data_IF_953334684568
#
_entry.id   IF_953334684568
#
_cell.length_a   1.000
_cell.length_b   1.000
_cell.length_c   1.000
_cell.angle_alpha   90.00
_cell.angle_beta   90.00
_cell.angle_gamma   90.00
#
_symmetry.space_group_name_H-M   'P 1'
#
loop_
_entity.id
_entity.type
_entity.pdbx_description
1 polymer ?
#
# COMPACT_ATOMS: atom_id res chain seq x y z
N UNK A 1 6.50 -6.25 -2.14
CA UNK A 1 6.67 -7.23 -1.34
C UNK A 1 6.12 -8.58 -2.08
N UNK A 2 6.22 -9.68 -2.22
CA UNK A 2 5.71 -10.92 -2.92
C UNK A 2 6.16 -10.69 -4.42
N UNK A 3 5.71 -11.81 -5.21
CA UNK A 3 6.44 -12.11 -6.82
C UNK A 3 7.72 -12.03 -7.29
N UNK A 4 8.45 -11.01 -6.74
CA UNK A 4 10.00 -11.00 -6.88
C UNK A 4 11.12 -11.41 -6.11
N UNK A 5 11.94 -11.71 -6.06
CA UNK A 5 13.16 -12.34 -5.23
C UNK A 5 14.08 -11.16 -4.67
N UNK A 6 13.98 -9.95 -4.68
CA UNK A 6 14.90 -8.79 -4.41
C UNK A 6 13.95 -8.31 -2.69
N UNK A 7 12.82 -8.89 -2.33
CA UNK A 7 12.72 -7.55 -0.75
C UNK A 7 13.43 -7.29 0.01
N UNK A 8 14.50 -7.97 0.29
CA UNK A 8 16.10 -7.37 1.32
C UNK A 8 16.13 -6.49 0.56
N UNK A 9 16.83 -6.40 -0.82
CA UNK A 9 17.66 -4.75 -1.24
C UNK A 9 16.68 -3.76 -1.44
N UNK A 10 15.25 -4.55 -2.08
CA UNK A 10 14.27 -3.33 -1.75
C UNK A 10 14.22 -2.03 -0.87
N UNK A 11 13.93 -2.96 0.23
CA UNK A 11 13.66 -2.70 1.85
C UNK A 11 14.87 -1.84 2.30
N UNK A 12 16.59 -2.50 1.86
CA UNK A 12 17.35 -1.86 2.37
C UNK A 12 17.29 -0.36 1.33
N UNK A 13 17.24 -0.70 0.20
CA UNK A 13 17.48 0.82 -0.73
C UNK A 13 16.52 1.61 -0.19
N UNK A 14 14.83 1.23 0.04
CA UNK A 14 14.02 2.43 0.45
C UNK A 14 14.72 3.28 1.83
N UNK A 15 15.09 1.93 2.99
CA UNK A 15 15.45 3.08 4.41
C UNK A 15 17.03 3.65 3.89
N UNK A 16 17.70 3.27 3.27
CA UNK A 16 18.88 3.97 2.74
C UNK A 16 18.12 5.77 2.13
N UNK A 17 17.00 5.85 1.01
CA UNK A 17 16.58 6.50 0.56
C UNK A 17 15.95 7.76 1.62
N UNK A 18 15.45 7.03 2.30
CA UNK A 18 14.43 7.69 3.66
C UNK A 18 15.41 8.28 4.57
N UNK A 19 16.71 7.73 4.62
CA UNK A 19 18.22 8.91 5.07
C UNK A 19 18.82 9.66 4.30
N UNK A 20 18.40 9.65 3.15
CA UNK A 20 19.07 10.28 2.43
C UNK A 20 18.19 11.83 1.86
N UNK A 21 16.97 11.47 1.52
CA UNK A 21 16.00 12.32 1.04
C UNK A 21 16.10 13.52 1.92
N UNK A 22 16.28 13.51 3.04
CA UNK A 22 16.07 14.70 4.18
C UNK A 22 17.52 16.11 3.66
N UNK A 23 18.79 15.25 3.51
CA UNK A 23 19.78 16.08 2.34
C UNK A 23 19.21 16.71 1.33
N UNK A 24 18.42 16.43 0.69
CA UNK A 24 18.21 17.03 -0.56
C UNK A 24 16.64 17.58 -0.32
N UNK A 25 16.66 18.11 1.15
CA UNK A 25 15.38 18.92 0.93
C UNK A 25 13.99 18.04 0.46
N UNK A 26 14.28 16.72 0.56
CA UNK A 26 13.02 15.57 0.20
C UNK A 26 12.63 14.88 0.88
N UNK A 27 11.72 14.11 1.12
CA UNK A 27 10.84 13.26 2.04
C UNK A 27 10.27 11.88 1.42
N UNK A 28 10.68 10.33 1.81
CA UNK A 28 10.16 9.42 0.85
C UNK A 28 8.80 9.00 2.07
N UNK A 29 7.85 9.14 1.59
CA UNK A 29 6.53 8.69 2.15
C UNK A 29 6.72 7.56 1.55
N UNK A 30 5.87 6.25 2.13
CA UNK A 30 5.46 4.97 1.52
C UNK A 30 4.18 4.38 2.13
N UNK A 31 3.39 4.03 1.27
CA UNK A 31 2.01 3.96 1.40
C UNK A 31 2.01 2.09 1.79
N UNK A 32 1.12 1.56 2.71
CA UNK A 32 1.04 0.60 2.68
C UNK A 32 0.25 -0.47 2.24
N UNK A 33 0.60 -1.73 1.65
CA UNK A 33 -0.84 -2.14 0.54
C UNK A 33 -0.65 -3.78 1.12
N UNK A 34 -1.38 -4.38 0.52
CA UNK A 34 -2.46 -5.81 0.68
C UNK A 34 -1.22 -6.56 0.86
N UNK A 35 -0.18 -6.89 0.30
CA UNK A 35 1.24 -7.83 0.53
C UNK A 35 1.86 -7.55 1.53
N UNK A 36 2.21 -6.75 2.03
CA UNK A 36 2.92 -6.59 3.33
C UNK A 36 1.95 -6.94 4.60
N UNK A 37 0.58 -6.47 4.43
CA UNK A 37 -0.53 -7.11 5.14
C UNK A 37 -0.47 -8.73 5.06
N UNK A 38 -0.35 -9.12 4.16
CA UNK A 38 -0.32 -10.94 3.66
C UNK A 38 0.67 -11.06 4.59
N UNK A 39 1.99 -10.44 4.62
CA UNK A 39 3.25 -11.03 4.94
C UNK A 39 2.88 -10.36 6.54
N UNK A 40 2.24 -10.03 7.33
CA UNK A 40 2.19 -9.63 8.56
C UNK A 40 1.02 -10.91 9.28
N UNK A 41 0.33 -11.52 8.36
CA UNK A 41 -1.25 -12.89 8.87
C UNK A 41 -0.76 -13.90 8.21
N UNK A 42 0.85 -13.67 8.12
CA UNK A 42 1.68 -15.39 7.86
C UNK A 42 1.52 -15.76 6.76
N UNK A 43 0.68 -15.22 5.92
CA UNK A 43 0.11 -15.45 4.28
C UNK A 43 1.07 -15.63 3.23
N UNK A 44 2.19 -16.25 2.68
CA UNK A 44 3.05 -16.55 2.01
C UNK A 44 2.81 -17.07 0.48
N UNK A 45 1.61 -16.78 0.21
CA UNK A 45 0.77 -17.62 -1.17
C UNK A 45 1.17 -16.95 -2.22
N UNK A 46 1.92 -15.88 -2.31
CA UNK A 46 2.67 -14.82 -3.44
C UNK A 46 4.16 -14.59 -3.11
N UNK A 47 4.90 -15.16 -2.22
CA UNK A 47 6.01 -15.28 -1.73
C UNK A 47 6.75 -16.23 -2.35
N UNK A 48 7.94 -15.53 -3.41
CA UNK A 48 9.04 -16.90 -4.05
C UNK A 48 9.99 -17.62 -2.78
N UNK A 49 10.22 -18.61 -3.33
CA UNK A 49 11.21 -19.25 -2.84
C UNK A 49 12.62 -18.48 -2.71
N UNK A 50 13.00 -17.45 -3.72
CA UNK A 50 14.20 -17.17 -3.70
C UNK A 50 13.92 -16.12 -2.74
N UNK A 51 12.83 -15.38 -2.29
CA UNK A 51 12.19 -14.04 -1.29
C UNK A 51 12.55 -14.68 -0.06
N UNK A 52 11.73 -15.92 -0.15
CA UNK A 52 12.07 -16.44 1.32
C UNK A 52 13.73 -16.81 1.55
N UNK A 53 14.71 -17.57 0.31
CA UNK A 53 16.09 -17.54 0.82
C UNK A 53 16.68 -16.15 1.25
N UNK A 54 16.36 -15.22 0.62
CA UNK A 54 17.27 -13.72 0.60
C UNK A 54 17.00 -13.42 2.41
N UNK A 55 16.20 -14.04 3.05
CA UNK A 55 16.18 -13.92 4.99
C UNK A 55 17.26 -15.03 5.50
N UNK A 56 17.41 -15.92 4.57
CA UNK A 56 17.65 -17.43 5.36
C UNK A 56 17.09 -18.59 5.49
N UNK A 57 16.11 -18.21 6.60
CA UNK A 57 15.16 -18.95 6.83
C UNK A 57 13.34 -17.81 6.94
N UNK A 58 12.19 -18.77 6.78
CA UNK A 58 10.76 -18.08 7.46
C UNK A 58 11.39 -17.33 8.37
N UNK A 59 11.45 -18.32 9.79
CA UNK A 59 11.75 -17.48 11.15
C UNK A 59 12.81 -16.47 10.71
N UNK A 60 13.84 -16.12 10.00
CA UNK A 60 14.36 -15.21 10.11
C UNK A 60 13.87 -13.86 9.56
N UNK A 61 12.38 -14.15 7.94
CA UNK A 61 11.90 -13.22 7.83
C UNK A 61 11.09 -13.01 8.83
N UNK A 62 10.26 -13.57 9.92
CA UNK A 62 9.31 -13.63 10.67
C UNK A 62 10.16 -12.39 11.50
N UNK A 63 11.31 -12.90 12.26
CA UNK A 63 12.37 -11.86 12.78
C UNK A 63 12.40 -11.02 12.60
N UNK A 64 12.77 -10.77 10.66
CA UNK A 64 12.89 -9.29 10.50
C UNK A 64 11.72 -8.28 9.93
N UNK A 65 10.65 -8.96 10.13
CA UNK A 65 9.10 -8.16 9.89
C UNK A 65 8.29 -8.20 11.13
N UNK A 66 9.02 -8.51 12.07
CA UNK A 66 8.57 -8.49 13.52
C UNK A 66 7.96 -7.26 13.95
N UNK A 67 7.86 -6.49 14.65
CA UNK A 67 7.89 -5.59 15.76
C UNK A 67 9.38 -4.74 15.77
N UNK A 68 10.09 -5.78 16.47
CA UNK A 68 11.38 -5.32 17.09
C UNK A 68 12.94 -5.24 16.10
N UNK A 69 12.24 -6.05 14.47
CA UNK A 69 12.70 -6.65 13.34
C UNK A 69 13.21 -5.51 12.71
N UNK A 70 14.37 -5.99 11.80
CA UNK A 70 14.97 -4.99 10.77
C UNK A 70 13.84 -4.03 9.97
N UNK A 71 12.68 -4.65 9.40
CA UNK A 71 11.75 -3.91 8.11
C UNK A 71 10.52 -3.74 9.42
N UNK A 72 10.50 -4.30 10.70
CA UNK A 72 8.53 -4.35 11.46
C UNK A 72 8.72 -2.88 11.78
N UNK A 73 9.08 -2.51 12.18
CA UNK A 73 8.92 -0.66 12.12
C UNK A 73 8.38 0.11 11.33
N UNK A 74 8.78 0.27 9.94
CA UNK A 74 9.07 0.33 8.56
C UNK A 74 7.32 -0.19 8.13
N UNK A 75 7.03 -1.14 8.41
CA UNK A 75 5.57 -1.84 7.89
C UNK A 75 4.77 -1.52 8.72
N UNK A 76 4.66 -1.36 9.95
CA UNK A 76 3.78 -1.55 11.30
C UNK A 76 3.46 0.01 11.47
N UNK A 77 4.51 0.97 11.57
CA UNK A 77 4.25 2.29 12.11
C UNK A 77 5.03 3.49 10.62
N UNK A 78 5.61 3.19 9.78
CA UNK A 78 6.36 4.08 9.04
C UNK A 78 5.10 4.41 7.78
N UNK A 79 5.34 3.19 6.91
CA UNK A 79 4.27 2.96 5.88
C UNK A 79 2.26 3.43 6.23
N UNK A 80 2.20 4.60 5.40
CA UNK A 80 0.88 4.89 5.96
C UNK A 80 -0.32 4.04 4.55
N UNK A 81 -1.00 4.06 5.47
CA UNK A 81 -2.79 3.36 4.86
C UNK A 81 -3.18 4.32 3.69
N UNK A 82 -3.52 5.45 4.23
CA UNK A 82 -3.78 6.66 4.05
C UNK A 82 -2.79 7.85 3.78
N UNK A 83 -2.35 8.74 2.48
CA UNK A 83 -1.16 9.85 2.86
C UNK A 83 -1.98 11.10 2.09
N UNK A 84 -2.15 11.81 2.51
CA UNK A 84 -2.55 13.15 2.41
C UNK A 84 -1.69 13.71 1.56
N UNK A 85 -0.75 14.74 0.77
CA UNK A 85 -0.12 15.61 0.42
C UNK A 85 -0.49 17.06 -0.56
N UNK A 86 -0.53 17.96 0.30
CA UNK A 86 -1.11 19.24 -0.41
C UNK A 86 -2.17 19.06 -0.91
N UNK A 87 -2.94 18.49 -2.23
CA UNK A 87 -4.28 18.55 -3.13
C UNK A 87 -4.48 17.42 -3.45
N UNK A 88 -3.86 16.02 -2.59
CA UNK A 88 -3.57 14.92 -2.89
C UNK A 88 -3.87 13.61 -2.65
N UNK A 89 -4.60 13.03 -2.24
CA UNK A 89 -4.37 11.51 -1.42
C UNK A 89 -4.01 10.67 -2.49
N UNK A 90 -3.12 9.67 -1.33
CA UNK A 90 -2.36 8.19 -1.97
C UNK A 90 -3.00 7.19 -1.15
N UNK A 91 -3.43 5.57 -1.81
CA UNK A 91 -4.03 4.64 -1.11
C UNK A 91 -3.48 3.70 -1.81
N UNK A 92 -3.69 2.46 -1.62
CA UNK A 92 -2.95 1.27 -2.23
C UNK A 92 -3.98 0.89 -3.04
N UNK A 93 -5.18 0.63 -2.86
CA UNK A 93 -5.90 0.44 -3.69
C UNK A 93 -7.38 0.88 -4.08
N UNK A 94 -7.73 2.15 -3.22
CA UNK A 94 -8.88 3.08 -3.30
C UNK A 94 -9.40 2.99 -2.24
N UNK A 95 -10.07 4.13 -1.68
CA UNK A 95 -10.37 4.43 -0.28
C UNK A 95 -12.05 4.42 -0.60
N UNK A 96 -13.08 3.96 0.08
CA UNK A 96 -14.26 4.37 0.45
C UNK A 96 -14.59 5.11 1.63
N UNK A 97 -15.48 5.86 1.52
CA UNK A 97 -15.56 6.99 2.83
C UNK A 97 -16.19 6.92 3.91
N UNK A 98 -16.63 5.55 4.04
CA UNK A 98 -16.94 4.46 5.23
C UNK A 98 -16.14 4.58 5.99
N UNK A 99 -15.05 4.45 5.79
CA UNK A 99 -13.85 3.89 6.67
C UNK A 99 -12.66 5.31 6.99
N UNK A 100 -13.36 6.53 6.67
CA UNK A 100 -12.40 7.65 7.15
C UNK A 100 -13.65 9.23 7.49
N UNK A 101 -15.10 8.75 8.09
CA UNK A 101 -15.49 9.06 9.29
C UNK A 101 -15.09 9.91 9.82
N UNK A 102 -14.28 9.02 10.49
CA UNK A 102 -13.50 9.86 11.61
C UNK A 102 -12.06 10.52 11.33
N UNK A 103 -12.24 10.66 10.01
CA UNK A 103 -10.57 11.18 9.56
C UNK A 103 -9.98 10.25 9.21
N UNK A 104 -8.69 10.77 8.21
CA UNK A 104 -7.46 9.99 7.60
C UNK A 104 -6.86 9.99 8.49
N UNK A 105 -6.32 10.25 9.93
CA UNK A 105 -5.17 10.17 10.72
C UNK A 105 -5.80 9.12 11.82
N UNK A 106 -7.16 9.25 12.12
CA UNK A 106 -7.92 8.28 12.89
C UNK A 106 -7.69 6.96 12.27
N UNK A 107 -8.04 6.81 10.56
CA UNK A 107 -7.64 5.77 10.36
C UNK A 107 -6.93 4.72 10.28
N UNK A 108 -5.44 5.81 10.07
CA UNK A 108 -3.91 5.48 10.08
C UNK A 108 -3.32 4.87 11.37
N UNK A 109 -4.31 5.72 12.76
CA UNK A 109 -3.61 5.32 14.18
C UNK A 109 -4.23 4.49 14.18
N UNK A 110 -5.52 3.79 13.64
CA UNK A 110 -6.46 2.64 14.01
C UNK A 110 -5.67 1.12 13.34
N UNK A 111 -5.36 1.76 12.10
CA UNK A 111 -4.64 0.48 11.18
C UNK A 111 -3.13 -0.10 12.08
N UNK A 112 -2.52 1.58 12.54
CA UNK A 112 -1.13 0.98 13.02
C UNK A 112 -1.28 0.13 14.14
N UNK A 113 -2.39 0.67 15.20
CA UNK A 113 -2.61 0.21 16.61
C UNK A 113 -2.73 -1.53 16.38
N UNK A 114 -3.33 -1.98 14.82
CA UNK A 114 -3.70 -3.17 14.76
C UNK A 114 -2.62 -4.29 14.41
N UNK A 115 -1.59 -2.91 13.50
CA UNK A 115 -0.67 -3.64 12.61
C UNK A 115 0.63 -4.18 14.19
N UNK A 116 0.15 -3.10 15.27
CA UNK A 116 1.83 -2.92 16.12
C UNK A 116 1.31 -4.58 17.11
N UNK A 117 -0.23 -5.14 17.17
CA UNK A 117 -0.17 -6.37 17.83
C UNK A 117 -0.27 -7.75 17.15
N UNK A 118 -0.13 -7.53 16.19
CA UNK A 118 -0.14 -8.36 15.05
C UNK A 118 1.21 -9.53 15.47
N UNK A 119 -0.04 -10.79 15.53
CA UNK A 119 1.22 -11.83 15.71
C UNK A 119 2.12 -12.22 15.75
N UNK A 120 3.28 -13.28 15.98
CA UNK A 120 3.49 -14.28 15.35
C UNK A 120 3.31 -15.12 15.06
N UNK A 121 4.07 -16.46 14.11
CA UNK A 121 3.27 -17.56 13.84
C UNK A 121 2.78 -18.57 14.84
N UNK A 122 4.02 -18.90 16.01
CA UNK A 122 3.36 -19.72 16.88
C UNK A 122 2.15 -18.62 17.81
N UNK A 123 2.27 -17.30 17.85
CA UNK A 123 1.07 -16.93 18.66
C UNK A 123 -0.45 -16.93 17.63
N UNK A 124 -0.42 -17.22 16.38
CA UNK A 124 -1.43 -17.53 15.91
C UNK A 124 -1.89 -18.63 15.87
N UNK A 125 -1.43 -20.16 16.11
CA UNK A 125 -2.05 -20.82 16.81
C UNK A 125 -2.42 -21.38 18.10
N UNK A 126 -2.19 -20.35 19.19
CA UNK A 126 -2.44 -19.88 20.33
C UNK A 126 -3.96 -19.24 20.26
N UNK A 127 -3.40 -18.24 19.25
CA UNK A 127 -5.47 -17.29 19.81
C UNK A 127 -6.29 -18.28 18.57
N UNK A 128 -5.97 -18.93 17.99
CA UNK A 128 -6.60 -20.17 17.22
C UNK A 128 -7.35 -21.30 18.39
N UNK A 129 -6.56 -21.77 19.32
CA UNK A 129 -7.15 -22.73 20.17
C UNK A 129 -7.88 -21.87 21.37
N UNK A 130 -7.28 -20.88 21.83
CA UNK A 130 -8.45 -19.89 22.86
C UNK A 130 -9.69 -19.24 21.82
N UNK A 131 -9.68 -19.16 20.83
CA UNK A 131 -10.67 -18.63 19.90
C UNK A 131 -10.78 -17.09 20.02
N UNK A 132 -9.48 -16.37 20.29
CA UNK A 132 -9.49 -15.34 20.05
C UNK A 132 -9.19 -14.72 18.89
N UNK A 133 -10.50 -14.09 17.83
CA UNK A 133 -10.31 -13.34 17.16
C UNK A 133 -9.39 -11.70 16.74
N UNK A 134 -7.85 -11.91 16.42
CA UNK A 134 -7.24 -10.93 16.36
C UNK A 134 -7.84 -9.71 15.35
N UNK A 135 -7.94 -8.36 15.26
CA UNK A 135 -8.60 -7.56 13.98
C UNK A 135 -7.95 -7.88 12.92
N UNK A 136 -6.27 -8.27 12.77
CA UNK A 136 -5.83 -8.55 11.76
C UNK A 136 -6.45 -9.74 10.96
N UNK A 137 -6.99 -10.46 11.09
CA UNK A 137 -7.77 -11.18 10.64
C UNK A 137 -9.50 -10.88 10.60
N UNK A 138 -10.06 -10.39 10.69
CA UNK A 138 -11.75 -9.78 10.85
C UNK A 138 -11.93 -8.74 10.94
N UNK A 139 -11.39 -7.51 10.95
CA UNK A 139 -11.49 -6.68 10.56
C UNK A 139 -11.56 -5.42 9.24
N UNK A 140 -12.87 -5.28 9.10
CA UNK A 140 -13.34 -4.69 7.55
C UNK A 140 -12.35 -4.11 7.07
N UNK A 141 -11.98 -3.16 7.94
CA UNK A 141 -10.59 -2.33 7.09
C UNK A 141 -9.47 -2.96 6.24
N UNK A 142 -9.47 -4.09 7.12
CA UNK A 142 -8.42 -5.05 6.28
C UNK A 142 -8.66 -6.37 5.53
N UNK A 143 -9.70 -7.19 5.80
CA UNK A 143 -10.64 -7.89 5.15
C UNK A 143 -11.43 -7.79 4.17
N UNK A 144 -12.04 -6.73 4.11
CA UNK A 144 -13.74 -6.95 3.40
C UNK A 144 -13.28 -6.40 2.07
N UNK A 145 -14.06 -6.92 1.02
CA UNK A 145 -13.71 -6.84 -0.50
C UNK A 145 -13.62 -5.00 -0.57
N UNK A 146 -14.39 -3.80 0.11
CA UNK A 146 -14.00 -2.63 0.17
C UNK A 146 -12.44 -2.11 0.45
N UNK A 147 -12.18 -2.92 1.58
CA UNK A 147 -10.86 -2.69 1.61
C UNK A 147 -9.52 -2.12 1.19
N UNK A 148 -9.35 -0.34 1.61
CA UNK A 148 -8.11 0.16 1.19
C UNK A 148 -7.61 -0.70 0.60
N UNK A 149 -7.01 -1.66 0.94
CA UNK A 149 -5.75 -2.30 0.24
C UNK A 149 -5.29 -3.58 -0.64
N UNK A 150 -7.18 -3.64 -0.78
CA UNK A 150 -7.22 -4.86 -1.61
C UNK A 150 -9.14 -4.98 -2.81
N UNK A 151 -9.54 -4.03 -2.65
CA UNK A 151 -10.71 -3.57 -3.30
C UNK A 151 -10.13 -3.20 -5.01
N UNK A 152 -10.79 -3.50 -5.89
CA UNK A 152 -10.43 -3.56 -6.88
C UNK A 152 -11.14 -2.16 -7.81
N UNK A 153 -12.80 -1.95 -6.75
CA UNK A 153 -13.54 -1.21 -7.85
C UNK A 153 -13.87 0.05 -8.38
N UNK A 154 -12.41 0.87 -7.66
CA UNK A 154 -11.99 2.27 -8.54
C UNK A 154 -11.21 2.13 -9.91
N UNK A 155 -10.89 0.31 -9.89
CA UNK A 155 -10.06 0.07 -11.08
C UNK A 155 -11.35 -0.04 -12.14
N UNK A 156 -11.87 -1.16 -12.06
CA UNK A 156 -12.92 -1.85 -12.57
C UNK A 156 -14.20 -1.59 -12.82
N UNK A 157 -15.12 -1.09 -11.68
CA UNK A 157 -16.27 -0.69 -11.84
C UNK A 157 -16.57 0.11 -12.73
N UNK A 158 -17.60 0.79 -13.63
CA UNK A 158 -18.02 2.27 -14.59
C UNK A 158 -18.18 3.25 -14.14
N UNK A 159 -17.10 4.49 -14.31
CA UNK A 159 -17.26 5.69 -13.49
C UNK A 159 -18.79 6.00 -13.23
N UNK A 160 -19.97 6.05 -13.53
CA UNK A 160 -20.90 6.41 -12.81
C UNK A 160 -21.17 5.68 -11.61
N UNK A 161 -20.37 5.07 -11.06
CA UNK A 161 -20.63 4.01 -10.04
C UNK A 161 -19.91 4.52 -8.99
N UNK A 162 -18.40 4.92 -9.32
CA UNK A 162 -17.34 5.56 -8.46
C UNK A 162 -16.99 6.49 -8.51
N UNK A 163 -16.94 7.36 -9.49
CA UNK A 163 -17.00 8.92 -9.50
C UNK A 163 -17.54 9.68 -8.52
N UNK A 164 -19.10 9.42 -8.01
CA UNK A 164 -19.84 9.86 -6.78
C UNK A 164 -18.84 9.88 -5.48
N UNK A 165 -18.48 8.60 -5.16
CA UNK A 165 -17.38 8.24 -4.18
C UNK A 165 -16.04 9.21 -4.21
N UNK A 166 -15.14 8.84 -5.30
CA UNK A 166 -14.28 9.57 -5.51
C UNK A 166 -14.53 11.05 -5.07
N UNK A 167 -15.27 11.62 -5.10
CA UNK A 167 -15.67 12.85 -5.38
C UNK A 167 -15.94 13.15 -3.61
N UNK A 168 -16.87 12.35 -3.39
CA UNK A 168 -17.16 12.22 -1.76
C UNK A 168 -15.57 12.32 -1.06
N UNK A 169 -15.01 11.41 -0.90
CA UNK A 169 -13.32 10.87 -0.30
C UNK A 169 -12.71 12.58 -0.57
N UNK A 170 -12.73 13.66 -1.90
CA UNK A 170 -11.86 14.47 -1.87
C UNK A 170 -12.53 15.61 -1.15
N UNK A 171 -13.45 15.79 -1.18
CA UNK A 171 -14.47 16.90 -0.26
C UNK A 171 -14.34 16.24 1.09
N UNK A 172 -14.32 15.46 1.73
CA UNK A 172 -13.65 14.89 2.97
C UNK A 172 -12.22 15.48 2.93
N UNK A 173 -11.71 15.19 2.19
CA UNK A 173 -10.47 15.14 2.64
C UNK A 173 -9.83 16.62 2.06
N UNK A 174 -10.03 17.47 1.13
CA UNK A 174 -9.91 18.73 0.59
C UNK A 174 -9.16 18.31 0.25
N UNK A 175 -8.90 17.56 -0.95
CA UNK A 175 -7.97 16.95 -2.07
C UNK A 175 -8.52 17.53 -3.14
N UNK A 176 -7.68 17.93 -4.52
CA UNK A 176 -8.06 17.20 -6.24
C UNK A 176 -8.13 15.94 -6.86
N UNK A 177 -7.59 15.12 -5.85
CA UNK A 177 -7.03 13.59 -7.10
C UNK A 177 -7.12 12.59 -5.68
N UNK A 178 -6.81 11.65 -6.15
CA UNK A 178 -6.28 10.38 -5.42
C UNK A 178 -5.62 9.62 -6.64
N UNK A 179 -4.93 8.82 -5.80
CA UNK A 179 -3.89 7.90 -6.20
C UNK A 179 -3.73 6.86 -6.22
N UNK A 180 -3.72 6.20 -7.13
CA UNK A 180 -3.88 4.51 -6.39
C UNK A 180 -3.55 3.60 -7.79
N UNK A 181 -2.63 2.09 -6.65
CA UNK A 181 -2.49 1.40 -7.07
C UNK A 181 -2.68 -0.24 -7.45
N UNK A 182 -2.18 -1.08 -7.10
CA UNK A 182 -2.79 -2.19 -6.80
C UNK A 182 -3.43 -3.09 -7.87
N UNK A 183 -4.08 -2.36 -9.00
CA UNK A 183 -4.67 -2.85 -10.02
C UNK A 183 -3.83 -2.84 -11.13
N UNK A 184 -3.19 -3.56 -11.54
CA UNK A 184 -2.31 -3.66 -12.82
C UNK A 184 -3.24 -3.27 -14.12
N UNK A 185 -2.57 -1.94 -14.49
CA UNK A 185 -3.46 -1.47 -15.92
C UNK A 185 -3.11 -2.15 -17.26
N UNK A 186 -4.15 -2.55 -18.28
CA UNK A 186 -4.11 -3.03 -19.30
C UNK A 186 -3.25 -1.87 -20.37
N UNK A 187 -2.49 -2.50 -21.29
CA UNK A 187 -1.04 -1.86 -21.87
C UNK A 187 -0.31 -1.28 -21.65
N UNK A 188 0.11 -1.28 -20.44
CA UNK A 188 1.38 -0.79 -19.54
C UNK A 188 1.01 0.72 -19.47
N UNK A 189 -0.21 1.53 -19.45
CA UNK A 189 -0.07 2.45 -19.28
C UNK A 189 -1.31 2.75 -18.18
N UNK A 190 -0.70 3.62 -17.53
CA UNK A 190 -1.54 4.72 -16.38
C UNK A 190 -2.67 5.22 -16.90
N UNK A 191 -3.41 5.06 -16.30
CA UNK A 191 -5.14 5.55 -16.24
C UNK A 191 -5.77 6.64 -15.48
N UNK A 192 -6.57 7.50 -15.97
CA UNK A 192 -6.98 8.39 -15.22
C UNK A 192 -8.02 8.01 -15.22
N UNK A 193 -9.11 8.98 -14.62
CA UNK A 193 -10.40 8.62 -14.44
C UNK A 193 -11.52 9.68 -14.11
N UNK A 194 -12.85 9.74 -13.53
CA UNK A 194 -13.56 10.94 -12.89
C UNK A 194 -13.20 12.14 -13.34
N UNK A 195 -12.99 12.17 -14.89
CA UNK A 195 -12.56 13.84 -15.27
C UNK A 195 -10.66 14.31 -14.80
N UNK A 196 -9.95 13.31 -14.52
CA UNK A 196 -8.69 13.11 -13.72
C UNK A 196 -8.68 13.34 -12.09
N UNK A 197 -9.71 13.11 -11.14
CA UNK A 197 -9.99 13.04 -10.11
C UNK A 197 -9.12 11.81 -9.35
N UNK A 198 -8.82 10.87 -10.59
CA UNK A 198 -8.74 9.70 -9.78
C UNK A 198 -7.53 9.01 -11.40
N UNK A 199 -6.86 8.57 -10.08
CA UNK A 199 -5.01 8.24 -11.35
C UNK A 199 -5.07 7.08 -10.67
N UNK A 200 -4.65 6.21 -11.63
CA UNK A 200 -4.30 4.65 -11.60
C UNK A 200 -2.97 4.31 -11.55
N UNK A 201 -2.03 4.33 -11.30
CA UNK A 201 -0.68 4.56 -11.57
C UNK A 201 0.19 2.93 -11.68
N UNK A 202 0.02 2.12 -11.33
CA UNK A 202 0.25 0.44 -11.19
C UNK A 202 -0.02 -0.24 -12.99
N UNK A 203 1.30 -0.21 -13.47
CA UNK A 203 1.38 -0.15 -14.83
C UNK A 203 2.03 -2.15 -14.95
N UNK A 204 2.46 -2.79 -13.35
CA UNK A 204 3.34 -3.82 -13.40
C UNK A 204 4.48 -3.99 -13.05
N UNK A 205 5.39 -2.88 -12.57
CA UNK A 205 7.03 -3.02 -12.10
C UNK A 205 7.46 -4.28 -12.16
N UNK A 206 6.45 -5.33 -11.42
CA UNK A 206 7.03 -6.68 -11.19
C UNK A 206 7.21 -7.22 -12.25
N UNK A 207 8.37 -8.23 -12.68
CA UNK A 207 8.45 -8.85 -13.60
C UNK A 207 7.56 -10.10 -13.99
N UNK A 208 6.80 -10.35 -13.14
CA UNK A 208 5.33 -11.06 -12.95
C UNK A 208 4.30 -11.12 -13.79
N UNK A 209 4.46 -9.65 -14.28
CA UNK A 209 3.44 -9.35 -15.18
C UNK A 209 3.87 -8.33 -16.04
N UNK A 210 5.11 -8.00 -16.34
CA UNK A 210 5.76 -7.16 -17.37
C UNK A 210 7.08 -6.20 -17.38
N UNK A 211 7.35 -5.71 -16.02
CA UNK A 211 8.72 -5.24 -16.17
C UNK A 211 8.53 -3.50 -16.46
N UNK A 212 8.08 -3.48 -16.69
CA UNK A 212 7.05 -1.93 -17.18
C UNK A 212 7.56 -0.89 -16.13
N UNK A 213 8.35 0.31 -16.35
CA UNK A 213 8.90 1.22 -15.35
C UNK A 213 7.97 2.72 -15.99
N UNK A 214 7.58 3.50 -14.76
CA UNK A 214 6.78 4.28 -14.86
C UNK A 214 6.56 5.04 -13.78
N UNK A 215 6.15 6.56 -13.83
CA UNK A 215 6.20 7.27 -12.56
C UNK A 215 4.90 8.65 -12.87
N UNK A 216 4.04 9.25 -11.59
CA UNK A 216 3.67 10.47 -11.87
C UNK A 216 4.33 11.12 -11.14
N UNK A 217 4.47 12.40 -11.95
CA UNK A 217 4.93 13.22 -11.57
C UNK A 217 4.17 14.79 -11.44
N UNK A 218 4.09 15.32 -10.21
CA UNK A 218 3.25 16.21 -9.94
C UNK A 218 3.88 17.49 -9.44
N UNK A 219 3.57 18.45 -10.31
CA UNK A 219 4.20 20.28 -10.25
C UNK A 219 2.78 20.94 -9.96
N UNK A 220 2.71 20.86 -8.34
CA UNK A 220 1.61 22.28 -8.17
C UNK A 220 1.85 23.23 -8.21
N UNK A 221 2.63 24.11 -8.42
CA UNK A 221 3.08 24.93 -8.53
C UNK A 221 2.80 25.57 -10.09
N UNK A 222 2.68 24.59 -10.70
CA UNK A 222 2.20 24.80 -12.55
C UNK A 222 1.36 24.31 -12.72
N UNK A 223 0.61 23.91 -11.58
CA UNK A 223 -0.84 22.53 -11.87
C UNK A 223 -1.20 22.26 -13.32
N UNK A 224 0.42 21.05 -13.01
CA UNK A 224 0.22 19.89 -14.12
C UNK A 224 0.87 18.99 -13.41
N UNK A 225 0.05 17.76 -14.15
CA UNK A 225 0.19 16.31 -13.26
C UNK A 225 0.79 15.47 -14.97
N UNK A 226 1.88 14.96 -14.79
CA UNK A 226 2.59 14.21 -16.12
C UNK A 226 2.65 12.56 -15.34
N UNK A 227 2.46 11.42 -16.59
CA UNK A 227 2.24 10.70 -16.96
C UNK A 227 3.75 10.33 -17.26
N UNK A 228 4.92 9.55 -16.85
CA UNK A 228 6.49 9.53 -17.24
C UNK A 228 6.05 7.88 -17.48
N UNK A 229 6.43 7.39 -18.40
CA UNK A 229 7.30 6.37 -18.58
C UNK A 229 8.48 6.43 -19.31
N UNK A 230 9.68 5.56 -18.89
CA UNK A 230 10.60 5.35 -19.18
C UNK A 230 10.38 4.47 -20.89
N UNK A 231 11.06 5.01 -21.58
CA UNK A 231 10.90 4.38 -23.25
C UNK A 231 12.10 3.80 -23.02
N UNK A 232 12.53 2.72 -23.22
CA UNK A 232 13.89 1.83 -23.38
C UNK A 232 14.11 2.12 -24.41
#
# INVERSE_FOLDING_TARGET
>A
MDRGDDIVKIFDLIKSLKKQAPKKNSIVHLILGNHEIYNLRANYFFTSTNDLKSFGSLENREKALSLKGKYGKLIREEMKPVLTIDDSIFVHAGLYSEFIENGVEHLNEYVHQILKTAPSIDEICELKKKRIDHPLYSNPILVSEKSPFDNRDFSTLPEKEICPEVEKILKMTNTKRMIIGHTVQQYDEMQSRCNNQLLIIDIGMSYCYGDYFGYVEILNDKNEVWFRYNNN
#
